data_IF_011811207683
#
_entry.id   IF_011811207683
#
_cell.length_a   1.000
_cell.length_b   1.000
_cell.length_c   1.000
_cell.angle_alpha   90.00
_cell.angle_beta   90.00
_cell.angle_gamma   90.00
#
_symmetry.space_group_name_H-M   'P 1'
#
loop_
_entity.id
_entity.type
_entity.pdbx_description
1 polymer ?
#
# COMPACT_ATOMS: atom_id res chain seq x y z
N UNK A 1 7.30 -16.25 -23.40
CA UNK A 1 6.89 -16.15 -22.09
C UNK A 1 7.08 -14.74 -21.59
N UNK A 2 5.63 -14.38 -20.95
CA UNK A 2 5.50 -13.80 -20.75
C UNK A 2 6.35 -12.61 -19.60
N UNK A 3 7.01 -11.35 -19.91
CA UNK A 3 7.64 -11.13 -18.53
C UNK A 3 7.15 -9.75 -17.91
N UNK A 4 7.02 -10.28 -17.03
CA UNK A 4 6.24 -8.52 -15.92
C UNK A 4 6.68 -8.01 -15.18
N UNK A 5 6.96 -6.65 -14.70
CA UNK A 5 7.80 -6.21 -14.16
C UNK A 5 6.56 -5.24 -13.35
N UNK A 6 7.04 -5.37 -11.61
CA UNK A 6 6.32 -4.95 -10.70
C UNK A 6 7.37 -4.08 -10.15
N UNK A 7 6.71 -2.86 -9.78
CA UNK A 7 7.35 -1.65 -8.82
C UNK A 7 6.27 -1.31 -7.68
N UNK A 8 7.04 -1.44 -6.55
CA UNK A 8 6.80 -1.21 -5.53
C UNK A 8 7.40 -0.69 -3.86
N UNK A 9 6.80 -0.52 -3.05
CA UNK A 9 7.70 -0.55 -1.54
C UNK A 9 7.90 -1.43 -1.26
N UNK A 10 7.10 -2.45 -1.20
CA UNK A 10 7.55 -3.71 -0.39
C UNK A 10 9.25 -4.34 -0.04
N UNK A 11 9.65 -4.63 0.97
CA UNK A 11 10.91 -4.53 2.07
C UNK A 11 11.21 -3.46 2.76
N UNK A 12 10.98 -2.57 2.57
CA UNK A 12 10.53 -1.78 3.67
C UNK A 12 9.68 -2.57 4.73
N UNK A 13 10.12 -3.06 5.92
CA UNK A 13 9.16 -3.77 6.28
C UNK A 13 7.49 -2.66 6.90
N UNK A 14 6.64 -2.94 6.03
CA UNK A 14 5.32 -2.37 6.19
C UNK A 14 3.63 -3.63 5.61
N UNK A 15 3.07 -3.68 6.58
CA UNK A 15 2.60 -4.74 6.23
C UNK A 15 0.94 -4.52 5.47
N UNK A 16 1.19 -3.12 4.64
CA UNK A 16 0.24 -2.92 3.75
C UNK A 16 1.01 -2.52 2.46
N UNK A 17 2.05 -2.82 2.22
CA UNK A 17 2.96 -2.46 1.32
C UNK A 17 3.26 -4.15 0.88
N UNK A 18 3.61 -4.75 1.57
CA UNK A 18 3.78 -6.58 1.60
C UNK A 18 2.84 -7.08 1.63
N UNK A 19 1.47 -6.68 1.82
CA UNK A 19 0.28 -7.06 1.47
C UNK A 19 -0.06 -6.99 -0.15
N UNK A 20 -0.13 -5.63 -0.13
CA UNK A 20 -0.47 -5.69 -1.85
C UNK A 20 0.67 -6.20 -2.71
N UNK A 21 2.06 -6.54 -2.54
CA UNK A 21 2.96 -6.90 -3.25
C UNK A 21 2.05 -8.67 -3.18
N UNK A 22 1.74 -9.12 -2.24
CA UNK A 22 1.55 -10.25 -2.25
C UNK A 22 0.28 -10.55 -2.92
N UNK A 23 -0.72 -9.98 -3.12
CA UNK A 23 -1.64 -10.28 -3.89
C UNK A 23 -1.72 -9.98 -5.15
N UNK A 24 -0.82 -8.87 -5.71
CA UNK A 24 -0.39 -9.12 -7.20
C UNK A 24 0.32 -9.94 -7.41
N UNK A 25 1.53 -10.79 -6.63
CA UNK A 25 1.81 -11.70 -7.07
C UNK A 25 1.07 -13.37 -7.23
N UNK A 26 0.74 -13.29 -6.33
CA UNK A 26 -0.50 -14.27 -6.15
C UNK A 26 -1.72 -14.31 -7.61
N UNK A 27 -2.36 -13.11 -7.64
CA UNK A 27 -3.01 -12.94 -8.71
C UNK A 27 -2.65 -12.86 -9.76
N UNK A 28 -1.02 -13.09 -10.29
CA UNK A 28 -0.22 -12.84 -11.43
C UNK A 28 0.16 -14.37 -11.53
N UNK A 29 0.50 -15.00 -10.36
CA UNK A 29 1.04 -16.68 -10.67
C UNK A 29 -0.09 -17.23 -11.26
N UNK A 30 -1.53 -17.14 -10.68
CA UNK A 30 -2.81 -18.01 -10.62
C UNK A 30 -3.02 -17.83 -12.00
N UNK A 31 -3.38 -16.46 -12.96
CA UNK A 31 -3.70 -16.00 -14.26
C UNK A 31 -2.35 -16.70 -15.07
N UNK A 32 -0.88 -16.38 -14.74
CA UNK A 32 -0.39 -16.45 -15.77
C UNK A 32 1.27 -17.60 -15.17
N UNK A 33 1.30 -18.72 -14.82
CA UNK A 33 2.13 -19.42 -13.99
C UNK A 33 3.23 -19.45 -14.38
N UNK A 34 3.40 -19.33 -15.97
CA UNK A 34 4.38 -19.69 -16.95
C UNK A 34 5.33 -18.19 -17.15
N UNK A 35 4.71 -16.84 -16.39
CA UNK A 35 5.30 -16.27 -16.82
C UNK A 35 6.81 -15.81 -15.82
N UNK A 36 7.49 -14.78 -16.16
CA UNK A 36 8.96 -14.57 -15.56
C UNK A 36 8.65 -12.96 -14.94
N UNK A 37 8.46 -13.30 -13.61
CA UNK A 37 7.86 -12.00 -12.60
C UNK A 37 9.10 -11.62 -12.06
N UNK A 38 9.32 -9.79 -12.33
CA UNK A 38 10.44 -9.64 -11.58
C UNK A 38 10.01 -8.24 -10.53
N UNK A 39 10.50 -8.21 -9.20
CA UNK A 39 9.75 -7.85 -8.19
C UNK A 39 10.83 -6.28 -8.27
N UNK A 40 10.35 -5.14 -8.24
CA UNK A 40 11.67 -3.90 -8.14
C UNK A 40 11.35 -3.27 -6.99
N UNK A 41 11.98 -3.65 -5.91
CA UNK A 41 12.03 -3.36 -4.50
C UNK A 41 12.68 -2.40 -3.04
N UNK A 42 12.36 -1.23 -2.36
CA UNK A 42 13.86 -1.10 -1.98
C UNK A 42 14.88 -2.08 -1.35
N UNK A 43 14.36 -3.17 -0.96
CA UNK A 43 15.01 -4.24 -0.20
C UNK A 43 14.95 -5.23 -0.17
N UNK A 44 15.62 -5.90 -1.46
CA UNK A 44 15.45 -7.33 -2.68
C UNK A 44 15.46 -8.70 -1.63
N UNK A 45 16.48 -8.53 -0.68
CA UNK A 45 16.67 -9.84 0.08
C UNK A 45 15.65 -10.04 1.22
N UNK A 46 15.37 -9.22 2.01
CA UNK A 46 13.62 -9.37 2.46
C UNK A 46 12.53 -9.79 1.74
N UNK A 47 12.29 -9.11 0.75
CA UNK A 47 11.29 -10.17 -0.20
C UNK A 47 11.59 -11.63 -0.72
N UNK A 48 12.84 -11.66 -0.86
CA UNK A 48 13.52 -13.23 -1.45
C UNK A 48 13.19 -14.22 -0.53
N UNK A 49 12.89 -13.82 0.87
CA UNK A 49 12.14 -14.79 1.85
C UNK A 49 10.83 -15.13 1.83
N UNK A 50 10.10 -14.22 1.15
CA UNK A 50 8.69 -14.41 0.99
C UNK A 50 8.19 -15.43 -0.76
N UNK A 51 9.11 -15.15 -1.29
CA UNK A 51 8.47 -16.15 -2.79
C UNK A 51 9.77 -16.85 -3.05
N UNK A 52 9.93 -17.87 -2.68
CA UNK A 52 11.07 -19.00 -2.61
C UNK A 52 10.74 -20.19 -3.52
N UNK A 53 9.28 -19.69 -4.31
CA UNK A 53 9.00 -20.46 -5.55
C UNK A 53 8.63 -19.95 -6.95
N UNK A 54 8.85 -20.81 -7.57
CA UNK A 54 8.11 -19.61 -8.77
C UNK A 54 9.36 -19.45 -9.65
N UNK A 55 8.89 -18.64 -11.26
CA UNK A 55 10.11 -18.05 -11.64
C UNK A 55 10.07 -16.46 -10.87
N UNK A 56 10.37 -15.89 -9.90
CA UNK A 56 10.31 -14.86 -9.25
C UNK A 56 11.61 -14.31 -9.56
N UNK A 57 11.81 -13.03 -9.78
CA UNK A 57 13.54 -12.74 -9.60
C UNK A 57 12.55 -11.20 -8.76
N UNK A 58 13.79 -10.52 -7.96
CA UNK A 58 13.63 -9.82 -6.78
C UNK A 58 14.85 -8.52 -7.25
N UNK A 59 15.01 -7.22 -7.12
CA UNK A 59 15.57 -6.86 -7.50
C UNK A 59 15.59 -5.31 -6.98
N UNK A 60 16.33 -4.02 -7.20
CA UNK A 60 16.03 -2.47 -6.95
C UNK A 60 16.85 -1.66 -8.03
N UNK A 61 16.41 -2.17 -9.02
CA UNK A 61 17.06 -1.41 -10.32
C UNK A 61 16.61 -0.25 -10.24
N UNK A 62 15.09 0.08 -10.42
CA UNK A 62 14.73 1.28 -10.09
C UNK A 62 14.69 2.25 -9.25
N UNK A 63 14.69 1.81 -7.67
CA UNK A 63 14.73 2.30 -6.86
C UNK A 63 16.19 2.62 -6.31
N UNK A 64 17.21 1.91 -6.73
CA UNK A 64 18.58 2.27 -6.82
C UNK A 64 18.89 3.98 -7.67
N UNK A 65 18.27 3.87 -9.13
CA UNK A 65 18.58 4.39 -9.84
C UNK A 65 18.08 5.79 -9.20
N UNK A 66 16.74 5.68 -9.15
CA UNK A 66 16.13 6.96 -8.53
C UNK A 66 16.86 7.82 -7.31
N UNK A 67 17.34 6.71 -6.35
CA UNK A 67 17.88 7.69 -5.25
C UNK A 67 19.32 8.27 -5.53
N UNK A 68 19.88 7.31 -6.39
CA UNK A 68 21.49 7.82 -6.87
C UNK A 68 21.75 8.61 -7.54
N UNK A 69 20.43 9.31 -9.04
CA UNK A 69 20.81 10.48 -9.56
C UNK A 69 19.88 11.42 -9.58
N UNK A 70 18.51 11.64 -8.24
CA UNK A 70 18.41 12.22 -7.65
C UNK A 70 19.14 13.61 -7.07
N UNK A 71 19.05 14.63 -7.34
CA UNK A 71 19.56 16.28 -7.08
C UNK A 71 18.11 16.89 -7.14
N UNK A 72 18.54 17.70 -5.65
CA UNK A 72 17.39 18.85 -5.20
C UNK A 72 17.05 19.56 -6.56
N UNK A 73 17.95 20.44 -7.08
CA UNK A 73 17.67 21.26 -8.44
C UNK A 73 16.87 20.71 -9.56
N UNK A 74 16.24 19.32 -9.68
CA UNK A 74 15.06 18.58 -10.12
C UNK A 74 15.12 19.22 -11.97
N UNK A 75 16.01 20.27 -12.58
CA UNK A 75 15.50 20.57 -13.76
C UNK A 75 15.86 19.49 -15.07
N UNK A 76 16.44 18.76 -14.50
CA UNK A 76 17.30 17.42 -15.32
C UNK A 76 16.66 16.00 -15.15
N UNK A 77 16.44 16.07 -13.88
CA UNK A 77 16.12 14.37 -13.43
C UNK A 77 15.71 13.30 -14.31
N UNK A 78 14.39 14.35 -15.11
CA UNK A 78 13.64 13.28 -15.92
C UNK A 78 15.14 12.64 -17.51
N UNK A 79 15.83 14.15 -17.74
CA UNK A 79 16.67 13.97 -18.74
C UNK A 79 17.60 12.32 -18.32
N UNK A 80 18.30 12.81 -17.01
CA UNK A 80 19.26 12.18 -16.35
C UNK A 80 18.60 10.40 -16.40
N UNK A 81 17.22 10.45 -15.96
CA UNK A 81 16.65 9.05 -15.82
C UNK A 81 16.38 8.27 -17.85
N UNK A 82 16.11 9.02 -18.01
CA UNK A 82 16.29 8.84 -19.71
C UNK A 82 17.67 8.36 -20.62
N UNK A 83 18.40 9.16 -20.09
CA UNK A 83 19.93 8.78 -20.44
C UNK A 83 20.52 7.47 -19.86
N UNK A 84 20.38 7.17 -18.39
CA UNK A 84 20.27 6.00 -17.94
C UNK A 84 19.78 4.91 -18.08
N UNK A 85 18.49 5.00 -18.56
CA UNK A 85 18.34 3.47 -19.11
C UNK A 85 17.50 3.55 -20.72
N UNK A 86 18.43 4.50 -21.58
CA UNK A 86 18.70 4.39 -22.84
C UNK A 86 19.78 3.62 -23.09
N UNK A 87 20.75 4.26 -22.37
CA UNK A 87 22.77 4.08 -22.46
C UNK A 87 23.24 2.88 -21.92
N UNK A 88 23.71 2.15 -22.21
CA UNK A 88 24.26 0.68 -21.44
C UNK A 88 25.93 1.68 -21.32
N UNK A 89 26.52 1.06 -20.24
CA UNK A 89 28.03 1.73 -19.77
C UNK A 89 27.83 2.09 -18.03
N UNK A 90 27.08 1.51 -17.41
CA UNK A 90 27.31 1.99 -16.02
C UNK A 90 27.09 0.51 -15.61
N UNK A 91 27.77 -0.05 -15.28
CA UNK A 91 28.84 -1.77 -15.15
C UNK A 91 27.53 -2.15 -13.90
N UNK A 92 26.97 -0.95 -12.76
CA UNK A 92 26.61 -1.78 -11.80
C UNK A 92 24.69 -2.21 -12.61
N UNK A 93 24.78 -1.61 -13.26
CA UNK A 93 23.23 -1.75 -13.90
C UNK A 93 23.19 -2.24 -14.81
N UNK A 94 23.91 -2.36 -16.41
CA UNK A 94 23.47 -2.41 -17.44
C UNK A 94 22.67 -4.45 -17.86
N UNK A 95 22.96 -5.03 -16.79
CA UNK A 95 22.65 -6.67 -16.77
C UNK A 95 21.32 -6.52 -16.52
N UNK A 96 20.73 -5.37 -15.28
CA UNK A 96 19.54 -5.06 -14.88
C UNK A 96 18.52 -4.18 -15.79
N UNK A 97 19.26 -2.80 -16.42
CA UNK A 97 19.10 -3.08 -17.62
C UNK A 97 18.59 -3.39 -18.76
N UNK A 98 18.91 -4.03 -19.69
CA UNK A 98 19.15 -4.88 -20.34
C UNK A 98 18.06 -6.05 -20.27
N UNK A 99 17.55 -6.53 -19.19
CA UNK A 99 16.33 -7.22 -18.60
C UNK A 99 15.40 -6.43 -18.83
N UNK A 100 15.71 -5.43 -17.91
CA UNK A 100 14.10 -4.11 -17.92
C UNK A 100 13.50 -3.37 -19.53
N UNK A 101 14.63 -3.63 -20.04
CA UNK A 101 14.55 -2.96 -21.54
C UNK A 101 13.65 -4.56 -22.55
N UNK A 102 13.62 -5.76 -21.52
CA UNK A 102 13.02 -6.66 -22.65
C UNK A 102 12.00 -7.57 -21.87
N UNK A 103 11.55 -6.42 -21.09
CA UNK A 103 10.24 -7.15 -20.30
C UNK A 103 9.02 -6.91 -21.15
N UNK A 104 7.50 -7.17 -20.94
CA UNK A 104 6.45 -6.72 -21.79
C UNK A 104 5.75 -5.71 -20.86
N UNK A 105 5.54 -6.01 -19.79
CA UNK A 105 4.54 -4.93 -18.91
C UNK A 105 5.49 -4.44 -17.62
N UNK A 106 5.48 -3.08 -17.69
CA UNK A 106 5.89 -2.49 -16.43
C UNK A 106 4.43 -1.73 -15.64
N UNK A 107 4.49 -2.24 -13.98
CA UNK A 107 3.58 -2.21 -13.66
C UNK A 107 3.86 -0.91 -12.05
N UNK A 108 3.33 -0.12 -12.22
CA UNK A 108 3.88 0.47 -10.84
C UNK A 108 2.31 -0.36 -9.78
N UNK A 109 2.90 -0.70 -8.97
CA UNK A 109 1.89 -0.78 -7.94
C UNK A 109 1.32 -0.07 -6.57
N UNK A 110 0.55 0.02 -6.24
CA UNK A 110 -0.34 0.67 -4.84
C UNK A 110 0.15 0.54 -4.07
N UNK A 111 0.07 1.82 -3.36
CA UNK A 111 0.94 2.48 -2.34
C UNK A 111 0.57 4.15 -2.06
N UNK A 112 0.93 4.51 -0.87
CA UNK A 112 1.15 6.04 -0.78
C UNK A 112 2.58 6.75 -0.76
N UNK A 113 3.15 6.11 -2.01
CA UNK A 113 4.91 6.15 -1.66
C UNK A 113 5.23 7.64 -3.08
N UNK A 114 4.59 8.03 -4.04
CA UNK A 114 4.74 8.72 -4.82
C UNK A 114 3.82 10.29 -4.37
N UNK A 115 4.85 10.66 -3.96
CA UNK A 115 4.27 11.85 -3.23
C UNK A 115 5.68 13.01 -2.75
N UNK A 116 5.06 14.28 -2.12
CA UNK A 116 6.11 15.54 -1.59
C UNK A 116 6.81 14.67 -0.55
N UNK A 117 6.59 13.76 0.37
CA UNK A 117 7.53 13.48 1.23
C UNK A 117 8.77 12.67 0.59
N UNK A 118 8.65 12.29 -0.53
CA UNK A 118 9.63 11.60 -1.13
C UNK A 118 9.67 11.75 -2.75
N UNK A 119 10.34 13.06 -2.98
CA UNK A 119 10.34 13.98 -4.40
C UNK A 119 11.08 13.01 -5.65
N UNK A 120 11.71 11.96 -4.97
CA UNK A 120 12.56 11.61 -6.37
C UNK A 120 11.72 10.28 -6.65
N UNK A 121 10.55 9.86 -6.13
CA UNK A 121 9.57 8.97 -6.23
C UNK A 121 9.40 9.21 -7.48
N UNK A 122 8.94 10.58 -8.09
CA UNK A 122 8.56 10.47 -9.26
C UNK A 122 9.40 10.19 -11.03
N UNK A 123 10.68 9.73 -10.20
CA UNK A 123 11.38 8.85 -10.93
C UNK A 123 11.28 8.01 -11.66
N UNK A 124 9.89 6.89 -10.70
CA UNK A 124 9.53 5.76 -11.22
C UNK A 124 8.76 5.76 -12.30
N UNK A 125 8.01 7.17 -12.13
CA UNK A 125 6.48 7.20 -13.35
C UNK A 125 7.67 8.01 -14.39
N UNK A 126 8.93 8.31 -14.46
CA UNK A 126 9.48 8.75 -15.30
C UNK A 126 10.22 7.76 -16.18
N UNK A 127 10.60 6.84 -15.37
CA UNK A 127 11.34 5.17 -16.11
C UNK A 127 10.10 4.71 -16.77
N UNK A 128 8.68 4.38 -16.41
CA UNK A 128 8.03 4.22 -17.14
C UNK A 128 7.24 5.02 -18.49
N UNK A 129 7.52 5.48 -18.21
CA UNK A 129 7.37 6.53 -19.50
C UNK A 129 8.47 6.08 -20.94
N UNK A 130 9.66 6.26 -20.16
CA UNK A 130 10.56 6.10 -20.78
C UNK A 130 10.59 4.70 -21.58
N UNK A 131 10.39 3.95 -20.47
CA UNK A 131 10.15 2.29 -21.13
C UNK A 131 9.30 2.31 -22.14
N UNK A 132 8.13 3.11 -22.32
CA UNK A 132 7.19 2.63 -23.38
C UNK A 132 7.73 3.52 -24.18
N UNK A 133 8.26 5.00 -24.59
CA UNK A 133 8.85 5.43 -25.55
C UNK A 133 9.68 5.01 -26.25
N UNK A 134 10.85 4.41 -25.30
CA UNK A 134 12.10 3.91 -26.22
C UNK A 134 11.95 2.27 -26.38
N UNK A 135 11.23 1.68 -25.75
CA UNK A 135 11.60 0.44 -25.87
C UNK A 135 9.74 -0.13 -26.18
N UNK A 136 8.97 0.51 -26.46
CA UNK A 136 7.48 0.14 -26.71
C UNK A 136 6.79 -1.02 -25.64
N UNK A 137 6.91 -0.78 -23.97
CA UNK A 137 6.38 -1.51 -22.98
C UNK A 137 4.79 -1.19 -23.14
N UNK A 138 4.60 -2.04 -22.22
CA UNK A 138 2.87 -1.83 -21.64
C UNK A 138 2.88 -0.76 -20.16
N UNK A 139 2.59 0.23 -19.69
CA UNK A 139 2.89 0.82 -18.45
C UNK A 139 1.50 0.84 -18.17
N UNK A 140 1.80 0.46 -16.83
CA UNK A 140 0.51 0.68 -15.80
C UNK A 140 0.38 0.99 -14.48
N UNK A 141 -0.40 1.98 -13.62
CA UNK A 141 -0.26 2.36 -12.11
C UNK A 141 -1.96 1.71 -11.71
N UNK A 142 -1.80 1.39 -10.68
CA UNK A 142 -2.81 1.03 -9.81
C UNK A 142 -2.92 1.04 -8.53
N UNK A 143 -3.90 1.65 -8.12
CA UNK A 143 -3.92 1.93 -6.59
C UNK A 143 -3.20 3.18 -5.48
N UNK A 144 -2.95 4.19 -6.34
CA UNK A 144 -1.96 4.96 -6.04
C UNK A 144 -2.24 6.07 -5.31
N UNK A 145 -1.56 6.64 -4.14
CA UNK A 145 -1.85 7.86 -3.42
C UNK A 145 -0.61 8.49 -3.78
N UNK A 146 -1.45 9.85 -4.47
CA UNK A 146 -0.60 10.77 -5.05
C UNK A 146 -0.16 12.22 -3.91
N UNK A 147 -0.93 12.16 -2.49
CA UNK A 147 -0.54 13.33 -1.57
C UNK A 147 0.06 13.28 -0.62
N UNK A 148 0.94 14.14 -0.48
CA UNK A 148 0.60 15.69 -1.22
C UNK A 148 1.76 15.49 -2.45
N UNK A 149 1.07 16.55 -3.00
CA UNK A 149 1.40 16.05 -4.55
C UNK A 149 3.05 16.96 -4.72
N UNK A 150 4.17 16.52 -5.77
CA UNK A 150 5.34 16.54 -5.55
C UNK A 150 5.39 17.84 -7.32
N UNK A 151 4.11 17.73 -7.73
CA UNK A 151 4.63 18.50 -8.75
C UNK A 151 2.92 19.02 -9.34
N UNK A 152 2.96 19.77 -10.31
CA UNK A 152 1.49 20.40 -10.87
C UNK A 152 0.82 19.46 -11.20
N UNK A 153 -0.76 19.61 -11.06
CA UNK A 153 -1.43 18.55 -11.56
C UNK A 153 -1.37 18.87 -13.03
N UNK A 154 -1.23 19.39 -13.43
CA UNK A 154 -0.99 19.71 -14.70
C UNK A 154 0.56 19.13 -15.82
N UNK A 155 1.07 19.34 -14.92
CA UNK A 155 2.40 18.01 -15.10
C UNK A 155 2.35 16.43 -14.84
N UNK A 156 1.59 16.21 -13.86
CA UNK A 156 0.67 15.08 -13.73
C UNK A 156 0.04 14.41 -14.68
N UNK A 157 -0.86 15.27 -15.36
CA UNK A 157 -1.84 14.89 -16.36
C UNK A 157 -1.06 14.58 -17.35
N UNK A 158 -0.08 15.20 -17.69
CA UNK A 158 0.62 15.10 -18.76
C UNK A 158 1.49 13.50 -18.67
N UNK A 159 1.80 13.18 -17.38
CA UNK A 159 2.90 11.78 -17.35
C UNK A 159 1.36 10.68 -17.70
N UNK A 160 0.70 10.87 -17.03
CA UNK A 160 -0.06 9.60 -16.66
C UNK A 160 -0.95 9.30 -17.91
N UNK A 161 -1.27 10.53 -18.85
CA UNK A 161 -1.91 10.48 -20.19
C UNK A 161 -0.75 9.26 -21.03
N UNK A 162 0.29 8.83 -21.06
CA UNK A 162 1.36 7.99 -21.35
C UNK A 162 0.76 6.76 -20.94
N UNK A 163 0.46 6.84 -19.52
CA UNK A 163 0.07 5.19 -19.57
C UNK A 163 -0.77 4.03 -20.18
N UNK A 164 -0.85 2.70 -20.39
CA UNK A 164 -1.87 2.56 -20.86
C UNK A 164 -3.35 2.39 -19.59
N UNK A 165 -3.31 1.79 -18.73
CA UNK A 165 -4.01 2.09 -17.89
C UNK A 165 -3.24 3.19 -16.44
N UNK A 166 -4.13 3.74 -15.85
CA UNK A 166 -3.78 4.77 -14.49
C UNK A 166 -4.77 5.15 -13.61
N UNK A 167 -4.73 3.96 -12.01
CA UNK A 167 -5.76 4.85 -11.15
C UNK A 167 -5.28 5.30 -10.18
N UNK A 168 -5.60 5.80 -8.71
CA UNK A 168 -5.58 6.62 -8.03
C UNK A 168 -6.41 6.35 -6.66
N UNK A 169 -6.39 5.65 -5.51
CA UNK A 169 -6.73 5.23 -4.33
C UNK A 169 -8.00 6.33 -3.55
N UNK A 170 -7.45 7.00 -3.38
CA UNK A 170 -8.00 8.80 -3.16
C UNK A 170 -8.48 9.53 -3.52
N UNK A 171 -9.49 10.05 -2.80
CA UNK A 171 -10.39 11.08 -3.76
C UNK A 171 -9.88 12.88 -3.95
N UNK A 172 -8.52 12.71 -3.10
CA UNK A 172 -7.69 13.88 -3.00
C UNK A 172 -6.88 13.92 -4.72
N UNK A 173 -6.51 13.19 -4.63
CA UNK A 173 -5.37 12.47 -5.52
C UNK A 173 -6.71 12.48 -6.92
N UNK A 174 -7.72 11.97 -6.81
CA UNK A 174 -8.90 11.68 -8.17
C UNK A 174 -9.07 13.19 -8.70
N UNK A 175 -9.38 14.20 -7.35
CA UNK A 175 -10.28 15.46 -7.85
C UNK A 175 -8.48 16.50 -8.32
N UNK A 176 -7.63 16.12 -8.01
CA UNK A 176 -6.18 16.75 -8.25
C UNK A 176 -5.80 16.32 -10.14
N UNK A 177 -6.17 14.89 -9.71
CA UNK A 177 -5.77 14.88 -11.45
C UNK A 177 -7.23 14.72 -12.21
N UNK A 178 -8.40 15.11 -12.25
CA UNK A 178 -9.36 15.33 -12.47
C UNK A 178 -9.89 13.72 -13.13
N UNK A 179 -9.08 12.65 -12.64
CA UNK A 179 -9.76 11.26 -13.04
C UNK A 179 -10.75 10.51 -12.17
N UNK A 180 -11.06 9.40 -12.52
CA UNK A 180 -12.36 8.39 -11.88
C UNK A 180 -11.43 8.38 -10.95
N UNK A 181 -11.81 7.99 -9.43
CA UNK A 181 -11.37 7.59 -8.48
C UNK A 181 -11.26 5.71 -8.36
N UNK A 182 -10.59 5.24 -8.04
CA UNK A 182 -10.25 4.03 -8.54
C UNK A 182 -9.82 3.33 -6.33
N UNK A 183 -9.44 2.02 -6.19
CA UNK A 183 -9.49 1.54 -5.35
C UNK A 183 -8.13 0.94 -4.80
N UNK A 184 -7.82 0.73 -3.89
CA UNK A 184 -6.57 0.25 -2.88
C UNK A 184 -6.32 -1.22 -3.58
N UNK A 185 -4.82 -1.03 -4.07
CA UNK A 185 -4.68 -2.95 -4.56
C UNK A 185 -4.59 -3.65 -3.22
N UNK A 186 -4.72 -3.62 -1.95
CA UNK A 186 -5.40 -4.53 -1.26
C UNK A 186 -6.94 -5.43 -1.33
N UNK A 187 -7.17 -4.43 -2.20
CA UNK A 187 -8.73 -4.89 -2.26
C UNK A 187 -8.76 -6.07 -3.62
N UNK A 188 -7.88 -6.35 -4.22
CA UNK A 188 -7.51 -7.63 -5.24
C UNK A 188 -7.95 -9.06 -4.82
N UNK A 189 -7.62 -8.80 -3.54
CA UNK A 189 -7.28 -10.30 -3.04
C UNK A 189 -8.57 -10.98 -2.29
N UNK A 190 -9.65 -11.91 -2.39
CA UNK A 190 -10.61 -12.64 -1.64
C UNK A 190 -10.03 -12.76 -0.05
N UNK A 191 -10.95 -11.94 0.83
CA UNK A 191 -10.50 -11.23 2.13
C UNK A 191 -10.87 -12.67 2.84
N UNK A 192 -10.91 -13.65 2.75
CA UNK A 192 -11.61 -14.81 3.54
C UNK A 192 -10.58 -15.74 4.44
N UNK A 193 -9.27 -15.41 3.99
CA UNK A 193 -7.94 -15.70 5.08
C UNK A 193 -7.81 -14.79 6.32
N UNK A 194 -8.77 -15.74 7.32
CA UNK A 194 -8.15 -15.35 8.68
C UNK A 194 -6.27 -15.95 9.05
N UNK A 195 -5.57 -15.55 9.78
CA UNK A 195 -4.18 -16.08 10.07
C UNK A 195 -4.33 -17.73 10.24
N UNK A 196 -3.29 -18.36 9.48
CA UNK A 196 -2.83 -19.32 9.44
C UNK A 196 -2.09 -19.73 10.33
N UNK A 197 -1.65 -19.03 11.74
CA UNK A 197 -0.82 -19.14 12.63
C UNK A 197 -1.57 -20.24 13.54
N UNK A 198 -1.10 -21.51 13.72
CA UNK A 198 -1.87 -22.24 14.73
C UNK A 198 -1.75 -21.60 16.63
N UNK A 199 -0.48 -20.85 16.40
CA UNK A 199 -0.39 -20.80 17.87
C UNK A 199 -0.95 -19.52 18.36
N UNK A 200 -1.81 -18.47 17.31
CA UNK A 200 -2.58 -17.23 17.47
C UNK A 200 -3.80 -17.53 18.29
N UNK A 201 -4.70 -18.84 18.00
CA UNK A 201 -5.85 -19.16 18.60
C UNK A 201 -6.06 -18.94 19.33
N UNK A 202 -4.98 -19.42 20.42
CA UNK A 202 -5.28 -19.12 22.12
C UNK A 202 -4.61 -17.79 22.67
N UNK A 203 -4.32 -17.14 21.63
CA UNK A 203 -3.52 -15.31 22.02
C UNK A 203 -4.31 -14.35 21.24
N UNK A 204 -5.01 -14.39 20.40
CA UNK A 204 -5.92 -13.40 19.48
C UNK A 204 -6.79 -12.57 20.98
N UNK A 205 -6.34 -11.30 20.98
CA UNK A 205 -7.06 -9.78 22.24
C UNK A 205 -8.08 -9.92 21.48
N UNK A 206 -9.57 -9.31 22.63
CA UNK A 206 -10.40 -8.55 22.15
C UNK A 206 -10.48 -7.43 21.47
N UNK A 207 -9.35 -6.52 21.90
CA UNK A 207 -8.54 -5.25 21.39
C UNK A 207 -7.48 -5.53 20.82
N UNK A 208 -7.40 -4.77 19.75
CA UNK A 208 -6.46 -4.33 19.24
C UNK A 208 -5.68 -2.80 19.21
N UNK A 209 -4.68 -2.73 19.20
CA UNK A 209 -4.12 -0.82 19.29
C UNK A 209 -2.68 -1.11 18.20
N UNK A 210 -2.69 -0.16 17.64
CA UNK A 210 -1.45 0.31 16.55
C UNK A 210 -1.46 2.10 16.66
N UNK A 211 -0.42 2.43 17.44
CA UNK A 211 -0.06 3.57 17.22
C UNK A 211 1.35 4.09 16.62
N UNK A 212 1.26 4.52 15.86
CA UNK A 212 2.53 5.06 15.20
C UNK A 212 3.55 6.27 15.91
N UNK A 213 4.52 6.39 15.16
CA UNK A 213 4.92 7.42 16.39
C UNK A 213 6.05 8.18 14.89
N UNK A 214 6.06 7.63 14.12
CA UNK A 214 6.97 7.90 12.33
C UNK A 214 6.48 9.39 11.76
N UNK A 215 5.32 10.34 12.20
CA UNK A 215 4.92 11.41 12.10
C UNK A 215 4.33 12.73 12.93
N UNK A 216 4.55 12.17 13.89
CA UNK A 216 4.30 12.91 14.96
C UNK A 216 5.45 13.35 16.12
N UNK A 217 5.88 14.48 17.17
CA UNK A 217 6.18 14.73 18.03
C UNK A 217 5.85 13.76 19.14
N UNK A 218 7.11 14.07 19.82
CA UNK A 218 7.08 13.00 21.02
C UNK A 218 5.66 13.41 22.20
N UNK A 219 5.15 15.03 22.37
CA UNK A 219 5.17 15.29 23.27
C UNK A 219 3.41 14.99 22.99
N UNK A 220 2.68 15.15 21.28
CA UNK A 220 1.59 14.19 20.95
C UNK A 220 1.29 12.93 20.52
N UNK A 221 2.57 12.28 20.96
CA UNK A 221 2.58 11.03 21.01
C UNK A 221 1.98 10.61 23.00
N UNK A 222 2.95 11.21 23.73
CA UNK A 222 2.49 10.99 24.85
C UNK A 222 0.65 11.42 25.23
N UNK A 223 0.55 12.49 24.66
CA UNK A 223 -1.46 12.65 25.09
C UNK A 223 -2.18 11.50 24.28
N UNK A 224 -1.74 11.05 23.25
CA UNK A 224 -2.24 10.10 22.12
C UNK A 224 -2.20 9.23 23.16
N UNK A 225 -1.15 8.45 23.78
CA UNK A 225 -1.05 7.11 24.36
C UNK A 225 -1.98 7.44 25.65
N UNK A 226 -1.87 8.62 26.56
CA UNK A 226 -2.54 8.48 28.25
C UNK A 226 -3.88 8.26 27.41
N UNK A 227 -4.79 9.37 26.81
CA UNK A 227 -5.77 8.90 26.21
C UNK A 227 -6.49 7.34 25.50
N UNK A 228 -5.16 6.57 24.93
CA UNK A 228 -5.49 5.26 25.16
C UNK A 228 -5.88 4.17 26.12
N UNK A 229 -4.81 4.99 27.17
CA UNK A 229 -4.51 3.84 28.33
C UNK A 229 -5.50 3.92 29.15
N UNK A 230 -6.62 5.39 28.92
CA UNK A 230 -7.39 5.14 29.50
C UNK A 230 -8.94 4.57 29.20
N UNK A 231 -8.66 4.21 27.49
CA UNK A 231 -9.61 3.64 26.90
C UNK A 231 -9.06 1.92 27.40
N UNK A 232 -8.02 1.82 27.19
CA UNK A 232 -7.46 0.38 28.04
C UNK A 232 -7.93 -0.08 29.09
N UNK A 233 -7.52 0.69 29.95
CA UNK A 233 -8.40 0.72 31.42
C UNK A 233 -9.92 0.36 31.51
N UNK A 234 -10.97 1.12 30.70
CA UNK A 234 -12.15 0.95 30.47
C UNK A 234 -12.59 -0.70 30.12
N UNK A 235 -11.69 -1.24 28.79
CA UNK A 235 -12.02 -2.19 28.35
C UNK A 235 -11.70 -3.67 29.44
N UNK A 236 -10.31 -3.20 30.34
CA UNK A 236 -10.21 -4.39 31.07
C UNK A 236 -11.14 -4.78 31.75
N UNK A 237 -11.51 -3.41 32.56
CA UNK A 237 -12.88 -3.40 33.17
C UNK A 237 -14.06 -4.21 32.79
N UNK A 238 -14.45 -4.14 31.89
CA UNK A 238 -15.54 -4.78 31.11
C UNK A 238 -14.72 -6.29 30.90
N UNK A 239 -13.58 -6.88 31.20
CA UNK A 239 -13.09 -8.41 31.31
C UNK A 239 -12.47 -8.42 29.93
N UNK A 240 -12.56 -7.39 28.88
CA UNK A 240 -11.81 -7.61 27.47
C UNK A 240 -10.29 -7.32 27.34
N UNK A 241 -9.87 -8.66 26.66
CA UNK A 241 -8.48 -8.62 26.83
C UNK A 241 -7.68 -7.90 25.28
N UNK A 242 -6.38 -6.92 26.03
CA UNK A 242 -6.02 -6.10 25.05
C UNK A 242 -4.59 -6.72 24.70
N UNK A 243 -4.59 -6.64 23.47
CA UNK A 243 -3.28 -6.53 22.30
C UNK A 243 -2.98 -5.50 22.05
N UNK A 244 -1.66 -5.41 21.13
CA UNK A 244 -0.65 -4.72 20.27
C UNK A 244 -0.56 -5.17 19.14
N UNK A 245 -0.26 -4.44 18.26
CA UNK A 245 0.05 -4.75 16.95
C UNK A 245 1.09 -3.72 16.20
N UNK A 246 2.07 -4.22 15.71
CA UNK A 246 3.07 -3.75 14.52
C UNK A 246 2.33 -3.72 13.09
N UNK A 247 2.54 -2.74 12.28
CA UNK A 247 2.58 -2.68 11.23
C UNK A 247 4.25 -2.61 10.30
N UNK A 248 4.79 -1.61 11.10
CA UNK A 248 6.12 -1.23 10.62
C UNK A 248 6.56 -1.65 12.04
N UNK A 249 8.00 -2.15 11.63
CA UNK A 249 9.18 -2.83 13.15
C UNK A 249 9.47 -1.49 13.74
N UNK A 250 9.59 -1.10 14.61
CA UNK A 250 9.88 -0.33 15.72
C UNK A 250 9.34 1.21 16.04
N UNK A 251 8.58 1.43 14.56
CA UNK A 251 8.18 2.82 14.72
C UNK A 251 6.57 2.60 15.01
N UNK A 252 5.84 1.36 15.38
CA UNK A 252 4.70 1.54 15.67
C UNK A 252 4.95 0.48 17.32
N UNK A 253 6.78 0.20 17.86
CA UNK A 253 6.68 -0.74 19.12
C UNK A 253 6.77 0.78 20.30
N UNK A 254 7.23 2.22 19.81
CA UNK A 254 7.19 3.16 20.94
C UNK A 254 6.40 3.28 22.09
N UNK A 255 4.87 3.18 20.94
CA UNK A 255 3.53 3.46 21.84
C UNK A 255 3.28 1.91 22.69
N UNK A 256 3.62 0.83 22.12
CA UNK A 256 3.61 -0.51 23.01
C UNK A 256 4.27 0.28 24.64
N UNK A 257 5.78 0.06 24.34
CA UNK A 257 6.94 0.02 25.22
C UNK A 257 6.25 1.11 26.02
N UNK A 258 5.19 2.93 25.83
CA UNK A 258 4.74 3.44 26.87
C UNK A 258 3.24 2.69 27.38
N UNK A 259 3.00 1.32 27.10
CA UNK A 259 1.64 0.70 27.05
C UNK A 259 1.77 -0.43 27.85
N UNK A 260 3.12 -0.85 28.24
CA UNK A 260 3.14 -2.46 28.51
C UNK A 260 2.83 -2.67 29.63
N UNK A 261 3.02 -1.58 30.85
CA UNK A 261 2.46 -1.87 31.64
C UNK A 261 0.73 -2.64 32.18
N UNK A 262 -0.06 -2.34 30.98
CA UNK A 262 -0.78 -2.67 30.68
C UNK A 262 -1.62 -3.68 29.65
N UNK A 263 -0.65 -4.03 28.89
CA UNK A 263 -0.73 -5.23 27.95
C UNK A 263 0.71 -6.57 28.02
N UNK A 264 0.11 -7.60 28.25
CA UNK A 264 1.29 -8.27 28.36
C UNK A 264 1.94 -8.99 27.10
N UNK A 265 2.99 -8.90 27.53
CA UNK A 265 3.97 -9.31 26.27
C UNK A 265 3.31 -10.56 25.55
N UNK A 266 2.65 -11.11 25.75
CA UNK A 266 1.99 -12.48 25.19
C UNK A 266 1.06 -11.98 23.95
N UNK A 267 0.52 -10.86 24.12
CA UNK A 267 -0.65 -9.78 23.20
C UNK A 267 0.18 -8.96 22.42
N UNK A 268 1.58 -9.25 22.43
CA UNK A 268 2.01 -8.34 21.44
C UNK A 268 2.67 -8.96 19.85
N UNK A 269 1.82 -8.82 18.82
CA UNK A 269 2.17 -9.09 17.69
C UNK A 269 3.06 -8.32 16.72
N UNK A 270 4.14 -8.81 16.56
CA UNK A 270 5.26 -7.87 15.94
C UNK A 270 4.69 -7.75 14.07
N UNK A 271 5.64 -6.93 13.72
CA UNK A 271 5.54 -6.60 12.06
C UNK A 271 5.76 -7.93 11.30
N UNK A 272 6.69 -8.70 12.14
CA UNK A 272 7.32 -9.75 10.80
C UNK A 272 6.59 -11.32 11.02
N UNK A 273 5.84 -11.18 12.34
CA UNK A 273 4.73 -12.28 12.81
C UNK A 273 3.43 -12.23 11.42
N UNK A 274 2.70 -10.25 11.63
CA UNK A 274 1.81 -9.76 11.16
C UNK A 274 1.75 -10.09 9.64
N UNK A 275 3.24 -9.74 9.00
CA UNK A 275 3.55 -10.10 7.52
C UNK A 275 2.95 -11.23 7.35
N UNK A 276 3.91 -12.18 7.68
CA UNK A 276 3.81 -13.36 7.76
C UNK A 276 2.75 -14.86 7.53
N UNK A 277 2.07 -14.76 8.71
CA UNK A 277 0.50 -15.30 9.33
C UNK A 277 -0.57 -14.36 8.75
N UNK A 278 -0.51 -13.01 8.35
CA UNK A 278 -1.84 -12.18 8.33
C UNK A 278 -2.24 -11.51 9.87
N UNK A 279 -3.62 -11.05 9.63
CA UNK A 279 -3.83 -10.51 11.38
C UNK A 279 -4.99 -11.14 11.92
N UNK A 280 -3.96 -11.17 13.45
CA UNK A 280 -4.88 -11.66 15.00
C UNK A 280 -6.09 -11.29 14.63
N UNK A 281 -7.23 -11.95 13.78
CA UNK A 281 -8.47 -11.77 13.67
C UNK A 281 -9.83 -12.72 14.68
N UNK A 282 -10.40 -12.04 15.45
CA UNK A 282 -11.34 -12.81 15.72
C UNK A 282 -12.79 -11.92 15.58
N UNK A 283 -13.41 -12.45 15.95
CA UNK A 283 -15.40 -11.78 15.94
C UNK A 283 -15.52 -10.90 17.03
N UNK A 284 -16.00 -9.98 16.58
CA UNK A 284 -16.84 -9.06 17.45
C UNK A 284 -15.22 -8.20 18.09
N UNK A 285 -13.97 -7.91 17.73
CA UNK A 285 -12.86 -8.07 17.96
C UNK A 285 -12.86 -6.39 17.63
N UNK A 286 -12.63 -5.53 18.61
CA UNK A 286 -12.42 -4.27 18.41
C UNK A 286 -10.91 -3.57 17.66
N UNK A 287 -10.74 -2.60 17.22
CA UNK A 287 -9.49 -1.76 16.48
C UNK A 287 -9.48 -0.64 17.02
N UNK A 288 -7.91 0.10 17.44
CA UNK A 288 -7.81 1.32 17.67
C UNK A 288 -6.42 1.52 16.84
N UNK A 289 -6.39 2.00 15.59
CA UNK A 289 -5.33 2.01 14.10
C UNK A 289 -4.71 3.35 13.94
N UNK A 290 -3.74 3.93 13.86
CA UNK A 290 -3.36 5.25 13.10
C UNK A 290 -3.04 4.33 12.00
N UNK A 291 -3.05 3.18 11.37
CA UNK A 291 -2.54 2.10 9.88
C UNK A 291 -3.61 2.44 9.34
N UNK A 292 -3.80 2.94 8.00
CA UNK A 292 -4.66 3.01 6.68
C UNK A 292 -4.78 1.06 6.57
N UNK A 293 -4.01 0.58 6.67
CA UNK A 293 -4.41 -1.46 6.32
C UNK A 293 -4.95 -2.02 6.75
N UNK A 294 -4.46 -1.96 8.82
CA UNK A 294 -5.43 -2.10 9.52
C UNK A 294 -6.77 -1.76 9.85
N UNK A 295 -7.39 -0.54 9.28
CA UNK A 295 -8.24 0.05 9.36
C UNK A 295 -9.12 -0.28 7.84
N UNK A 296 -8.53 -0.88 6.97
CA UNK A 296 -9.39 -1.15 5.73
C UNK A 296 -9.23 -2.97 6.52
N UNK A 297 -8.53 -3.77 6.56
CA UNK A 297 -8.66 -5.01 6.40
C UNK A 297 -9.51 -5.48 7.83
N UNK A 298 -9.53 -4.66 8.73
CA UNK A 298 -10.33 -5.08 10.22
C UNK A 298 -12.16 -4.74 9.39
N UNK A 299 -11.96 -3.52 8.68
CA UNK A 299 -13.17 -3.22 8.11
C UNK A 299 -13.98 -4.23 7.40
N UNK A 300 -12.81 -5.05 6.50
CA UNK A 300 -13.15 -6.12 5.17
C UNK A 300 -13.76 -7.67 6.50
N UNK A 301 -13.60 -7.95 7.73
CA UNK A 301 -13.74 -8.91 8.41
C UNK A 301 -15.08 -8.29 9.41
N UNK A 302 -15.25 -7.15 9.38
CA UNK A 302 -16.78 -6.64 9.97
C UNK A 302 -16.34 -6.53 11.30
N UNK A 303 -15.32 -5.63 11.45
CA UNK A 303 -15.03 -4.96 12.84
C UNK A 303 -14.68 -3.71 12.93
N UNK A 304 -15.29 -3.65 14.23
CA UNK A 304 -15.75 -2.35 14.66
C UNK A 304 -13.97 -1.64 15.04
N UNK A 305 -14.38 -0.35 14.63
CA UNK A 305 -12.81 0.34 15.32
C UNK A 305 -12.61 1.99 15.23
N UNK A 306 -11.59 2.45 15.55
CA UNK A 306 -11.57 3.67 15.46
C UNK A 306 -9.89 4.45 15.06
N UNK A 307 -10.44 4.66 13.98
CA UNK A 307 -9.16 5.24 12.93
C UNK A 307 -8.45 6.75 13.41
N UNK A 308 -7.11 6.34 13.97
CA UNK A 308 -6.65 7.52 14.78
C UNK A 308 -5.87 8.36 13.80
N UNK A 309 -5.98 9.22 13.68
CA UNK A 309 -5.84 10.53 12.37
C UNK A 309 -4.72 11.44 12.98
N UNK A 310 -3.75 11.08 12.96
CA UNK A 310 -2.52 12.07 13.63
C UNK A 310 -1.85 13.08 12.90
N UNK A 311 -1.63 13.15 11.55
CA UNK A 311 -1.22 13.96 10.88
C UNK A 311 -1.85 14.59 9.72
N UNK A 312 -2.87 15.71 9.88
CA UNK A 312 -3.40 16.57 9.40
C UNK A 312 -2.92 16.83 7.79
N UNK A 313 -3.87 16.04 6.60
CA UNK A 313 -3.30 16.34 5.55
C UNK A 313 -2.51 14.97 4.56
N UNK A 314 -2.07 14.29 5.11
CA UNK A 314 -1.63 12.99 5.11
C UNK A 314 -2.63 11.57 5.28
N UNK A 315 -2.40 11.30 6.46
CA UNK A 315 -3.39 9.88 7.34
C UNK A 315 -4.94 10.52 7.20
N UNK A 316 -5.39 11.32 7.55
CA UNK A 316 -6.66 11.63 7.47
C UNK A 316 -7.41 11.62 6.08
N UNK A 317 -6.38 12.01 4.66
CA UNK A 317 -6.51 12.03 3.67
C UNK A 317 -6.85 10.20 3.38
N UNK A 318 -6.14 9.28 4.17
CA UNK A 318 -6.16 7.70 3.57
C UNK A 318 -7.45 7.44 4.29
N UNK A 319 -7.66 7.74 5.88
CA UNK A 319 -8.86 6.94 6.80
C UNK A 319 -10.15 7.49 5.91
N UNK A 320 -10.05 8.95 5.23
CA UNK A 320 -11.40 9.77 5.00
C UNK A 320 -12.05 8.79 3.54
N UNK A 321 -10.82 8.49 2.96
CA UNK A 321 -11.17 7.29 1.91
C UNK A 321 -11.84 6.08 2.13
N UNK A 322 -11.24 5.61 3.01
CA UNK A 322 -12.00 4.30 3.62
C UNK A 322 -13.32 4.47 4.13
N UNK A 323 -13.81 5.75 4.79
CA UNK A 323 -14.92 6.11 5.50
C UNK A 323 -15.79 6.56 4.36
N UNK A 324 -15.63 6.97 3.21
CA UNK A 324 -16.06 7.39 1.93
C UNK A 324 -16.67 5.96 0.90
N UNK A 325 -15.63 5.21 1.20
CA UNK A 325 -15.98 4.07 0.97
C UNK A 325 -16.75 3.06 1.80
N UNK A 326 -17.32 3.65 3.18
CA UNK A 326 -18.27 2.95 3.65
C UNK A 326 -18.19 1.91 4.85
N UNK A 327 -16.67 2.01 5.50
CA UNK A 327 -16.08 1.37 6.53
C UNK A 327 -16.81 1.53 7.72
N UNK A 328 -17.32 2.68 7.94
CA UNK A 328 -18.27 3.18 9.17
C UNK A 328 -17.30 3.32 10.62
N UNK A 329 -16.37 3.20 10.03
CA UNK A 329 -15.08 3.20 11.72
C UNK A 329 -15.68 4.87 12.23
N UNK A 330 -15.36 5.15 13.12
CA UNK A 330 -14.95 6.07 13.72
C UNK A 330 -13.93 6.56 13.75
N UNK A 331 -13.75 8.29 13.41
CA UNK A 331 -12.48 8.73 13.12
C UNK A 331 -12.31 9.94 14.68
N UNK A 332 -10.72 9.30 14.91
CA UNK A 332 -10.25 10.20 15.89
C UNK A 332 -8.70 11.51 15.54
N UNK A 333 -9.13 12.34 15.82
CA UNK A 333 -7.88 13.76 15.75
C UNK A 333 -7.32 13.50 16.77
N UNK A 334 -6.99 13.21 17.76
CA UNK A 334 -6.07 13.53 19.14
C UNK A 334 -6.00 14.77 19.67
N UNK A 335 -7.14 15.83 20.03
CA UNK A 335 -7.73 16.83 20.25
C UNK A 335 -8.77 16.87 20.95
N UNK A 336 -9.82 15.58 21.24
CA UNK A 336 -11.28 15.91 21.51
C UNK A 336 -10.95 14.61 22.35
N UNK A 337 -12.42 14.03 22.95
CA UNK A 337 -12.84 13.23 23.10
C UNK A 337 -13.07 11.61 22.04
N UNK A 338 -12.25 10.52 22.80
CA UNK A 338 -11.74 9.74 22.08
C UNK A 338 -13.13 8.73 21.39
N UNK A 339 -13.80 8.70 20.46
CA UNK A 339 -14.80 7.98 20.01
C UNK A 339 -15.07 6.67 20.67
N UNK A 340 -16.31 6.05 20.69
CA UNK A 340 -16.64 4.98 20.47
C UNK A 340 -16.39 4.03 19.23
N UNK A 341 -16.28 2.97 19.43
CA UNK A 341 -15.21 1.79 17.92
C UNK A 341 -16.81 2.07 17.30
N UNK A 342 -16.94 2.01 15.90
CA UNK A 342 -17.82 1.49 15.29
C UNK A 342 -17.92 0.84 13.84
N UNK A 343 -19.02 0.53 13.16
CA UNK A 343 -18.42 -0.61 11.51
C UNK A 343 -19.68 -0.19 11.08
N UNK A 344 -19.82 0.18 9.57
CA UNK A 344 -20.94 0.08 9.49
C UNK A 344 -21.25 -1.74 8.35
N UNK A 345 -22.05 -2.37 9.20
CA UNK A 345 -22.47 -3.50 8.57
C UNK A 345 -22.76 -4.28 7.36
N UNK A 346 -23.43 -2.57 6.18
CA UNK A 346 -23.57 -2.57 4.88
C UNK A 346 -22.02 -2.85 4.51
N UNK A 347 -21.23 -2.69 4.78
CA UNK A 347 -19.83 -2.21 4.33
C UNK A 347 -19.38 -3.42 3.61
N UNK A 348 -19.92 -4.89 3.94
CA UNK A 348 -19.27 -6.10 3.81
C UNK A 348 -20.20 -6.50 1.79
N UNK A 349 -20.99 -5.97 1.94
CA UNK A 349 -22.11 -5.78 0.39
C UNK A 349 -21.57 -5.04 -0.11
N UNK A 350 -20.37 -3.93 -0.01
CA UNK A 350 -19.83 -3.26 -1.03
C UNK A 350 -18.40 -3.75 -1.22
N UNK A 351 -17.48 -4.57 -0.34
CA UNK A 351 -16.68 -4.82 -0.70
C UNK A 351 -16.78 -5.58 -1.58
N UNK A 352 -17.84 -6.59 -1.28
CA UNK A 352 -17.43 -7.18 -2.90
C UNK A 352 -17.67 -6.93 -3.91
N UNK A 353 -18.40 -6.10 -4.80
CA UNK A 353 -18.53 -4.77 -5.90
C UNK A 353 -17.24 -4.25 -5.50
N UNK A 354 -16.33 -3.76 -5.10
CA UNK A 354 -14.92 -3.36 -5.11
C UNK A 354 -13.87 -4.30 -5.28
N UNK A 355 -14.03 -5.72 -4.85
CA UNK A 355 -13.14 -6.15 -4.92
C UNK A 355 -13.41 -6.88 -6.47
N UNK A 356 -14.75 -7.25 -7.13
CA UNK A 356 -14.87 -7.17 -7.91
C UNK A 356 -14.17 -6.95 -9.21
N UNK A 357 -14.80 -5.35 -9.38
CA UNK A 357 -14.49 -4.17 -10.02
C UNK A 357 -12.33 -3.94 -10.05
N UNK A 358 -11.63 -4.76 -8.95
CA UNK A 358 -10.95 -4.62 -8.86
C UNK A 358 -9.94 -5.50 -9.56
N UNK A 359 -10.45 -6.68 -9.51
CA UNK A 359 -10.53 -7.96 -10.30
C UNK A 359 -10.85 -7.83 -11.94
N UNK A 360 -11.69 -6.96 -12.07
CA UNK A 360 -12.25 -6.66 -13.72
C UNK A 360 -10.78 -5.71 -14.22
N UNK A 361 -9.82 -5.16 -13.70
CA UNK A 361 -9.17 -3.97 -13.41
C UNK A 361 -8.06 -5.13 -13.78
N UNK A 362 -7.12 -6.16 -13.17
CA UNK A 362 -6.28 -6.85 -12.98
C UNK A 362 -5.98 -7.81 -13.94
N UNK A 363 -7.45 -8.45 -14.51
CA UNK A 363 -7.47 -9.09 -15.38
C UNK A 363 -7.73 -7.94 -16.76
N UNK A 364 -8.37 -6.97 -17.45
CA UNK A 364 -7.75 -6.60 -17.97
C UNK A 364 -6.29 -5.85 -18.46
N UNK A 365 -5.43 -5.77 -17.33
CA UNK A 365 -4.55 -5.28 -17.60
C UNK A 365 -3.24 -6.58 -17.85
N UNK A 366 -3.82 -7.88 -17.46
CA UNK A 366 -2.89 -9.05 -17.59
C UNK A 366 -3.67 -9.91 -18.88
N UNK A 367 -5.15 -10.08 -19.07
CA UNK A 367 -5.38 -10.70 -20.18
C UNK A 367 -6.03 -10.39 -21.61
N UNK A 368 -4.66 -10.43 -22.21
CA UNK A 368 -5.16 -10.21 -23.68
C UNK A 368 -6.71 -11.01 -24.07
N UNK A 369 -7.42 -10.17 -24.62
CA UNK A 369 -8.75 -10.45 -25.29
C UNK A 369 -9.89 -10.16 -24.13
N UNK A 370 -10.88 -9.15 -24.92
CA UNK A 370 -11.93 -8.48 -24.81
C UNK A 370 -12.43 -7.94 -23.72
N UNK A 371 -12.02 -6.60 -23.63
CA UNK A 371 -12.56 -5.84 -23.00
C UNK A 371 -12.58 -3.96 -23.91
N UNK A 372 -13.65 -3.51 -24.36
CA UNK A 372 -13.70 -2.33 -24.83
C UNK A 372 -13.60 -0.90 -24.06
N UNK A 373 -12.46 -0.53 -24.12
CA UNK A 373 -12.08 0.28 -23.04
C UNK A 373 -12.54 1.80 -22.93
N UNK A 374 -13.40 2.02 -24.29
CA UNK A 374 -14.40 3.20 -24.56
C UNK A 374 -15.19 3.58 -23.16
N UNK A 375 -15.54 2.93 -22.24
CA UNK A 375 -16.78 3.17 -21.71
C UNK A 375 -16.41 3.24 -20.34
N UNK A 376 -15.41 2.87 -19.24
CA UNK A 376 -14.62 3.08 -18.02
C UNK A 376 -13.72 3.75 -17.74
N UNK A 377 -14.15 5.19 -16.88
CA UNK A 377 -13.23 6.42 -16.68
C UNK A 377 -12.17 6.76 -16.21
N UNK A 378 -11.06 5.55 -16.43
CA UNK A 378 -9.93 5.54 -16.43
C UNK A 378 -9.22 6.45 -17.38
N UNK A 379 -7.98 6.91 -17.49
CA UNK A 379 -7.33 7.87 -18.57
C UNK A 379 -7.32 7.05 -19.48
N UNK A 380 -7.85 6.24 -20.53
CA UNK A 380 -7.72 5.51 -21.69
C UNK A 380 -7.03 6.19 -22.35
N UNK A 381 -5.57 6.21 -22.88
CA UNK A 381 -4.83 6.51 -23.99
C UNK A 381 -5.35 6.46 -25.57
N UNK A 382 -6.25 7.21 -26.23
CA UNK A 382 -6.97 7.23 -27.84
C UNK A 382 -5.69 6.44 -28.28
N UNK A 383 -5.48 5.14 -28.56
CA UNK A 383 -4.93 4.71 -30.10
C UNK A 383 -5.51 4.68 -31.55
N UNK A 384 -5.56 5.70 -32.27
CA UNK A 384 -5.54 5.73 -33.83
C UNK A 384 -3.59 5.45 -34.36
#
# INVERSE_FOLDING_TARGET
MKKIYLVGTSGYPNYGDELILKNWVSFIIKQHPNAELWLDVPFPTIIQTYFQKGNIKVTNTIWRLINEYYREDHSDFFKIIQEKLCHLGTPHYDLSLLNLRNIDIFHIIGGGYINNIWPHHLGILYSAIILKKHFNRKIYGTGLGLMPAITSSEHYKELIKQFDYFEVRDAESANFLNIQLGYDDAYLNNFNQRSNNPDWQERIPDVLICIQNDTIDKEKLNTVVQIIRERIVEHQQQGLIIGYIEAIPGQDRIAFELLQDLIQPHYFFNAAEVITYGLPIKENQIWYSTRFHHHLEASLFGLKGVAVSLNPGYYDIKHNSLLKNGTGWAIWYGNDVLPYPNINSGFIENIKKITHKKQEIANMIYCEGSYDISNRGGVVSPHE
#
